data_IF_334459855317
#
_entry.id   IF_334459855317
#
_cell.length_a   1.000
_cell.length_b   1.000
_cell.length_c   1.000
_cell.angle_alpha   90.00
_cell.angle_beta   90.00
_cell.angle_gamma   90.00
#
_symmetry.space_group_name_H-M   'P 1'
#
loop_
_entity.id
_entity.type
_entity.pdbx_description
1 polymer ?
#
# COMPACT_ATOMS: atom_id res chain seq x y z
N UNK A 1 64.95 6.08 17.67
CA UNK A 1 64.18 4.84 16.56
C UNK A 1 63.43 3.75 17.39
N UNK A 2 62.35 3.11 18.06
CA UNK A 2 61.05 3.12 17.09
C UNK A 2 60.07 3.10 18.21
N UNK A 3 59.34 4.11 18.64
CA UNK A 3 58.03 3.52 18.97
C UNK A 3 56.48 4.40 18.62
N UNK A 4 56.95 5.42 17.55
CA UNK A 4 56.02 5.64 16.73
C UNK A 4 55.44 4.78 15.26
N UNK A 5 56.13 3.98 15.34
CA UNK A 5 55.48 2.69 14.44
C UNK A 5 54.59 1.76 14.48
N UNK A 6 54.06 1.33 16.10
CA UNK A 6 53.29 0.99 16.53
C UNK A 6 51.58 1.49 16.47
N UNK A 7 51.52 3.01 16.50
CA UNK A 7 50.33 3.65 17.20
C UNK A 7 49.54 3.76 15.55
N UNK A 8 49.95 4.06 14.41
CA UNK A 8 49.21 3.76 13.17
C UNK A 8 49.01 2.90 12.74
N UNK A 9 48.91 1.42 12.91
CA UNK A 9 48.41 0.48 12.73
C UNK A 9 47.08 0.30 13.18
N UNK A 10 46.83 0.77 14.37
CA UNK A 10 45.38 0.49 15.28
C UNK A 10 44.42 1.50 14.82
N UNK A 11 44.75 2.56 13.93
CA UNK A 11 43.69 3.76 13.76
C UNK A 11 43.14 3.46 12.84
N UNK A 12 43.64 2.82 11.85
CA UNK A 12 43.40 2.83 10.50
C UNK A 12 42.57 1.00 10.04
N UNK A 13 42.16 0.52 11.39
CA UNK A 13 41.11 -0.96 11.18
C UNK A 13 39.93 -0.24 12.25
N UNK A 14 39.80 1.36 12.29
CA UNK A 14 38.73 1.26 13.29
C UNK A 14 37.74 2.60 12.40
N UNK A 15 37.74 2.51 10.96
CA UNK A 15 37.03 3.36 10.26
C UNK A 15 36.67 2.12 9.06
N UNK A 16 36.18 0.98 9.49
CA UNK A 16 35.40 0.16 9.03
C UNK A 16 33.57 0.73 9.41
N UNK A 17 33.32 2.03 8.64
CA UNK A 17 31.68 2.18 8.67
C UNK A 17 31.03 1.14 7.46
N UNK A 18 30.23 0.16 8.39
CA UNK A 18 29.69 -0.56 8.02
C UNK A 18 28.46 0.19 7.72
N UNK A 19 28.31 0.86 6.31
CA UNK A 19 27.53 0.71 5.72
C UNK A 19 26.26 -0.51 6.12
N UNK A 20 25.69 -0.09 7.05
CA UNK A 20 24.49 -0.74 7.69
C UNK A 20 23.38 0.10 5.98
N UNK A 21 22.66 -1.20 5.33
CA UNK A 21 22.17 -0.99 3.97
C UNK A 21 21.15 -0.82 4.95
N UNK A 22 20.42 0.14 5.01
CA UNK A 22 18.81 -0.03 5.71
C UNK A 22 18.15 -0.73 4.63
N UNK A 23 17.56 -2.28 4.89
CA UNK A 23 16.74 -2.91 3.41
C UNK A 23 15.59 -2.16 3.72
N UNK A 24 15.49 -1.20 2.59
CA UNK A 24 14.43 -0.29 2.36
C UNK A 24 13.68 -1.47 2.35
N UNK A 25 11.94 -1.06 3.56
CA UNK A 25 10.80 -1.92 3.26
C UNK A 25 10.65 -1.60 2.09
N UNK A 26 10.92 -3.24 1.16
CA UNK A 26 10.07 -3.65 -0.19
C UNK A 26 8.52 -3.27 -0.41
N UNK A 27 7.88 -2.53 0.19
CA UNK A 27 6.23 -2.41 0.05
C UNK A 27 5.89 -1.34 1.15
N UNK A 28 5.18 0.00 -0.01
CA UNK A 28 4.76 1.20 0.41
C UNK A 28 3.39 1.66 0.50
N UNK A 29 2.81 1.12 -1.01
CA UNK A 29 1.26 1.42 -1.15
C UNK A 29 0.79 -0.53 -1.17
N UNK A 30 -0.55 0.33 -0.30
CA UNK A 30 -1.33 -0.75 0.32
C UNK A 30 -2.41 -1.78 -0.56
N UNK A 31 -2.48 -0.70 -1.45
CA UNK A 31 -4.00 -1.50 -2.75
C UNK A 31 -3.49 -1.62 -3.74
N UNK A 32 -3.68 -2.08 -4.77
CA UNK A 32 -3.54 -1.85 -6.04
C UNK A 32 -4.25 -2.70 -6.95
N UNK A 33 -4.95 -1.54 -7.58
CA UNK A 33 -6.23 -2.39 -8.35
C UNK A 33 -6.83 -1.77 -9.46
N UNK A 34 -7.73 -2.41 -10.28
CA UNK A 34 -8.36 -1.44 -11.49
C UNK A 34 -9.86 -1.38 -11.01
N UNK A 35 -10.16 0.00 -10.83
CA UNK A 35 -11.63 -0.04 -10.08
C UNK A 35 -12.44 0.31 -11.26
N UNK A 36 -13.46 -0.47 -11.27
CA UNK A 36 -14.99 -0.84 -12.48
C UNK A 36 -16.05 0.09 -11.73
N UNK A 37 -16.36 0.19 -10.58
CA UNK A 37 -17.40 1.15 -10.06
C UNK A 37 -17.26 1.46 -8.35
N UNK A 38 -17.53 2.86 -8.26
CA UNK A 38 -17.67 3.86 -6.93
C UNK A 38 -18.76 3.95 -6.43
N UNK A 39 -19.11 3.24 -5.21
CA UNK A 39 -20.39 3.30 -4.58
C UNK A 39 -20.72 3.45 -3.17
N UNK A 40 -21.52 4.73 -3.06
CA UNK A 40 -20.92 5.51 -1.75
C UNK A 40 -22.54 5.13 -0.66
N UNK A 41 -22.17 4.98 1.05
CA UNK A 41 -22.90 4.80 1.44
C UNK A 41 -23.10 5.70 2.84
N UNK A 42 -23.87 6.21 3.25
CA UNK A 42 -25.26 6.67 2.14
C UNK A 42 -24.90 7.07 0.84
N UNK A 43 -25.87 7.34 0.14
CA UNK A 43 -25.61 8.43 -0.83
C UNK A 43 -25.99 9.60 -0.58
N UNK A 44 -24.99 10.58 -0.75
CA UNK A 44 -25.21 11.97 -0.46
C UNK A 44 -24.08 12.69 -0.19
N UNK A 45 -24.43 14.04 0.68
CA UNK A 45 -23.16 14.63 0.62
C UNK A 45 -22.20 14.19 1.81
N UNK A 46 -22.50 13.09 2.49
CA UNK A 46 -21.08 12.73 3.38
C UNK A 46 -21.19 11.04 3.40
N UNK A 47 -20.84 10.52 3.10
CA UNK A 47 -20.86 8.72 2.54
C UNK A 47 -19.93 8.54 3.94
N UNK A 48 -20.50 7.28 4.61
CA UNK A 48 -19.58 7.00 5.89
C UNK A 48 -18.68 5.68 5.16
N UNK A 49 -19.27 4.65 4.40
CA UNK A 49 -18.97 4.10 3.93
C UNK A 49 -18.34 3.97 2.02
N UNK A 50 -17.81 2.99 1.47
CA UNK A 50 -17.36 3.25 0.13
C UNK A 50 -17.53 1.61 -0.51
N UNK A 51 -18.17 1.67 -1.88
CA UNK A 51 -17.72 -0.18 -2.23
C UNK A 51 -17.27 0.06 -3.31
N UNK A 52 -16.23 -0.06 -3.29
CA UNK A 52 -15.39 -0.21 -4.83
C UNK A 52 -15.09 -1.60 -5.46
N UNK A 53 -15.90 -1.91 -6.74
CA UNK A 53 -15.59 -2.74 -7.50
C UNK A 53 -14.48 -2.69 -8.13
N UNK A 54 -14.05 -4.41 -8.54
CA UNK A 54 -12.91 -3.64 -9.37
C UNK A 54 -12.51 -5.47 -9.05
N UNK A 55 -10.90 -5.33 -10.09
CA UNK A 55 -10.01 -6.27 -9.64
C UNK A 55 -8.99 -5.68 -8.45
N UNK A 56 -8.02 -6.17 -7.68
CA UNK A 56 -7.58 -5.47 -6.80
C UNK A 56 -6.34 -7.16 -6.21
N UNK A 57 -4.92 -6.48 -5.70
CA UNK A 57 -3.51 -7.12 -5.24
C UNK A 57 -3.61 -6.18 -3.98
N UNK A 58 -3.99 -7.18 -2.62
CA UNK A 58 -3.44 -6.75 -1.56
C UNK A 58 -2.98 -7.45 -0.71
N UNK A 59 -2.41 -7.02 0.50
CA UNK A 59 -1.34 -7.48 1.06
C UNK A 59 -1.79 -9.02 1.51
N UNK A 60 -0.55 -9.95 1.88
CA UNK A 60 -0.92 -11.26 2.78
C UNK A 60 -0.87 -10.30 4.07
N UNK A 61 -2.06 -11.11 5.19
CA UNK A 61 -2.13 -10.62 6.69
C UNK A 61 -0.33 -10.99 6.85
N UNK A 62 -0.02 -10.43 8.12
CA UNK A 62 1.07 -10.03 8.35
C UNK A 62 2.05 -10.55 7.93
N UNK A 63 2.37 -9.74 6.60
CA UNK A 63 3.36 -10.09 5.79
C UNK A 63 4.45 -9.11 5.69
N UNK A 64 5.59 -9.14 5.26
CA UNK A 64 6.67 -7.97 5.33
C UNK A 64 6.89 -7.86 3.89
N UNK A 65 6.35 -7.46 3.13
CA UNK A 65 5.89 -6.95 1.39
C UNK A 65 5.49 -7.70 0.64
N UNK A 66 4.69 -9.00 1.05
CA UNK A 66 4.14 -9.80 0.47
C UNK A 66 2.23 -9.53 0.11
N UNK A 67 2.30 -9.77 -1.22
CA UNK A 67 1.06 -9.39 -1.91
C UNK A 67 0.65 -10.48 -2.41
N UNK A 68 -1.25 -10.57 -1.89
CA UNK A 68 -2.06 -11.66 -3.40
C UNK A 68 -1.64 -12.04 -4.41
N UNK A 69 -2.33 -12.37 -5.13
CA UNK A 69 -2.77 -12.65 -6.72
C UNK A 69 -3.84 -11.44 -6.94
N UNK A 70 -4.16 -11.14 -8.09
CA UNK A 70 -5.39 -10.61 -8.56
C UNK A 70 -6.64 -11.08 -7.97
N UNK A 71 -7.65 -10.04 -7.70
CA UNK A 71 -8.53 -11.08 -7.33
C UNK A 71 -9.87 -10.05 -7.33
N UNK A 72 -10.89 -10.62 -8.63
CA UNK A 72 -12.14 -10.00 -8.70
C UNK A 72 -13.03 -9.95 -7.51
N UNK A 73 -13.36 -8.75 -7.21
CA UNK A 73 -14.69 -8.76 -6.32
C UNK A 73 -14.92 -7.03 -5.98
N UNK A 74 -15.14 -6.76 -4.61
CA UNK A 74 -15.08 -5.33 -4.44
C UNK A 74 -14.21 -5.08 -2.80
N UNK A 75 -14.15 -3.98 -2.55
CA UNK A 75 -13.56 -3.52 -1.43
C UNK A 75 -14.93 -3.00 -0.40
N UNK A 76 -15.22 -3.55 0.29
CA UNK A 76 -16.00 -2.40 1.23
C UNK A 76 -15.44 -1.63 2.43
N UNK A 77 -15.32 -0.64 2.47
CA UNK A 77 -14.75 0.34 2.98
C UNK A 77 -15.56 1.40 4.21
N UNK A 78 -15.23 1.56 5.42
CA UNK A 78 -15.53 2.90 6.26
C UNK A 78 -14.24 3.49 6.60
N UNK A 79 -14.87 4.83 6.20
CA UNK A 79 -13.90 5.85 6.73
C UNK A 79 -13.57 5.92 8.78
N UNK A 80 -12.08 5.84 8.48
CA UNK A 80 -11.22 5.91 10.05
C UNK A 80 -11.76 7.24 10.73
N UNK A 81 -11.87 7.39 11.67
CA UNK A 81 -12.22 8.67 12.86
C UNK A 81 -11.42 9.86 12.38
N UNK A 82 -11.33 11.01 12.23
CA UNK A 82 -10.68 12.02 11.52
C UNK A 82 -9.69 11.82 10.30
N UNK A 83 -10.09 10.57 10.04
CA UNK A 83 -9.60 11.00 8.26
C UNK A 83 -10.46 11.23 7.20
N UNK A 84 -11.80 11.59 7.77
CA UNK A 84 -13.24 11.73 6.66
C UNK A 84 -12.21 12.89 5.38
N UNK A 85 -12.19 13.99 6.02
CA UNK A 85 -11.63 15.03 4.60
C UNK A 85 -10.94 14.00 3.43
N UNK A 86 -9.53 13.55 4.20
CA UNK A 86 -8.42 12.66 2.99
C UNK A 86 -9.53 11.35 2.22
N UNK A 87 -10.07 10.82 3.01
CA UNK A 87 -11.15 9.61 2.66
C UNK A 87 -11.49 9.87 1.89
N UNK A 88 -12.03 11.30 1.62
CA UNK A 88 -13.47 11.48 0.83
C UNK A 88 -12.13 11.86 -0.45
N UNK A 89 -11.42 12.46 -0.53
CA UNK A 89 -10.83 13.00 -1.31
C UNK A 89 -10.49 12.04 -2.02
N UNK A 90 -9.47 10.71 -1.79
CA UNK A 90 -8.96 9.29 -2.23
C UNK A 90 -10.42 9.33 -2.76
N UNK A 91 -11.82 8.53 -2.26
CA UNK A 91 -12.90 7.97 -3.05
C UNK A 91 -13.48 8.88 -4.29
N UNK A 92 -13.32 10.03 -4.03
CA UNK A 92 -13.45 10.86 -5.22
C UNK A 92 -13.08 11.10 -6.48
N UNK A 93 -11.58 10.68 -6.18
CA UNK A 93 -10.43 10.55 -7.13
C UNK A 93 -10.94 9.33 -7.86
N UNK A 94 -10.82 8.16 -6.94
CA UNK A 94 -11.19 6.77 -7.86
C UNK A 94 -12.16 6.89 -7.71
N UNK A 95 -13.61 7.80 -7.97
CA UNK A 95 -14.78 7.49 -8.80
C UNK A 95 -14.91 8.51 -10.00
N UNK A 96 -13.37 8.90 -10.05
CA UNK A 96 -13.30 9.54 -11.58
C UNK A 96 -12.23 8.80 -12.33
N UNK A 97 -12.05 7.81 -11.60
CA UNK A 97 -10.95 6.91 -12.65
C UNK A 97 -11.69 5.82 -12.87
N UNK A 98 -12.74 5.54 -12.37
CA UNK A 98 -13.88 4.32 -11.97
C UNK A 98 -14.11 3.95 -13.92
N UNK A 99 -13.59 2.55 -13.83
CA UNK A 99 -14.31 2.32 -15.70
C UNK A 99 -13.17 2.69 -16.74
N UNK A 100 -12.01 2.72 -16.04
CA UNK A 100 -10.93 3.81 -17.30
C UNK A 100 -10.03 2.65 -17.65
N UNK A 101 -10.01 1.78 -16.93
CA UNK A 101 -9.29 0.26 -17.14
C UNK A 101 -7.61 0.61 -16.83
N UNK A 102 -7.67 1.84 -15.84
CA UNK A 102 -6.19 2.01 -15.40
C UNK A 102 -6.52 1.40 -14.44
N UNK A 103 -5.05 0.69 -13.91
CA UNK A 103 -4.13 0.64 -12.82
C UNK A 103 -4.11 1.59 -12.06
N UNK A 104 -4.17 1.45 -10.50
CA UNK A 104 -3.87 2.41 -9.96
C UNK A 104 -3.34 2.20 -7.71
N UNK A 105 -2.82 2.49 -7.26
CA UNK A 105 -2.50 2.32 -6.31
C UNK A 105 -2.74 3.50 -4.84
N UNK A 106 -3.33 2.72 -4.09
CA UNK A 106 -3.49 3.53 -2.33
C UNK A 106 -3.61 3.10 -1.47
N UNK A 107 -3.69 3.54 -0.35
CA UNK A 107 -3.23 3.06 0.94
C UNK A 107 -2.29 3.39 1.23
N UNK A 108 -1.59 2.63 2.99
CA UNK A 108 -0.08 2.93 2.84
C UNK A 108 -0.41 0.71 3.42
N UNK A 109 0.88 0.29 3.28
CA UNK A 109 0.99 -0.59 3.07
C UNK A 109 1.34 -1.23 4.77
N UNK A 110 1.63 0.11 5.27
CA UNK A 110 2.34 -0.60 6.65
C UNK A 110 1.88 0.45 7.76
N UNK A 111 0.55 -0.34 8.36
CA UNK A 111 -0.53 0.43 9.35
C UNK A 111 -0.16 0.32 11.11
N UNK A 112 -0.01 1.00 11.62
CA UNK A 112 -0.03 1.03 13.45
C UNK A 112 -0.92 -0.70 13.67
N UNK A 113 0.01 -1.05 14.42
CA UNK A 113 -0.77 -2.48 15.07
C UNK A 113 -0.95 -1.94 16.67
N UNK A 114 -2.48 -1.79 17.08
CA UNK A 114 -2.96 -0.64 18.18
C UNK A 114 -2.98 -1.94 19.07
N UNK A 115 -2.87 -3.58 18.84
CA UNK A 115 -2.43 -4.74 19.89
C UNK A 115 -1.39 -5.02 20.24
N UNK A 116 -0.11 -4.41 19.79
CA UNK A 116 1.12 -4.79 20.11
C UNK A 116 2.37 -3.57 19.50
N UNK A 117 1.83 -2.23 20.20
CA UNK A 117 2.40 -1.17 19.76
C UNK A 117 4.01 -0.86 20.54
N UNK A 118 4.06 -2.01 21.03
CA UNK A 118 5.50 -1.77 21.59
C UNK A 118 6.63 -2.68 21.34
N UNK A 119 6.04 -3.86 20.46
CA UNK A 119 6.80 -5.03 20.18
C UNK A 119 7.34 -4.95 18.98
N UNK A 120 5.87 -5.19 17.67
CA UNK A 120 5.72 -5.09 16.51
C UNK A 120 4.77 -4.01 16.18
N UNK A 121 5.52 -2.49 15.86
CA UNK A 121 4.71 -1.29 16.20
C UNK A 121 3.92 -0.94 14.79
N UNK A 122 3.91 -2.21 13.30
CA UNK A 122 3.45 -2.09 12.54
C UNK A 122 3.31 -3.84 11.67
N UNK A 123 1.77 -3.73 11.02
CA UNK A 123 1.61 -4.83 10.41
C UNK A 123 1.56 -4.72 8.97
N UNK A 124 1.39 -5.19 7.75
CA UNK A 124 0.49 -5.11 6.95
C UNK A 124 -1.07 -4.65 6.76
N UNK A 125 -1.08 -3.88 6.00
CA UNK A 125 -2.61 -3.42 5.76
C UNK A 125 -3.68 -4.22 5.31
N UNK A 126 -4.93 -4.85 6.44
CA UNK A 126 -5.62 -6.00 6.38
C UNK A 126 -6.61 -5.41 5.75
N UNK A 127 -7.15 -6.01 4.51
CA UNK A 127 -8.07 -5.48 3.74
C UNK A 127 -8.90 -6.60 3.18
N UNK A 128 -10.00 -6.64 2.70
CA UNK A 128 -10.68 -8.15 1.98
C UNK A 128 -11.49 -7.51 0.90
N UNK A 129 -11.06 -8.39 -0.60
CA UNK A 129 -12.15 -7.94 -1.23
C UNK A 129 -12.79 -9.35 -1.55
N UNK A 130 -13.98 -8.93 -1.15
CA UNK A 130 -15.43 -9.41 -1.05
C UNK A 130 -15.78 -10.02 -2.64
N UNK A 131 -16.45 -10.96 -2.45
CA UNK A 131 -17.29 -11.32 -3.51
C UNK A 131 -18.51 -10.60 -4.06
N UNK A 132 -18.83 -10.34 -5.61
CA UNK A 132 -19.65 -9.52 -5.78
C UNK A 132 -21.24 -10.00 -5.19
N UNK A 133 -21.66 -11.08 -4.83
CA UNK A 133 -22.66 -11.39 -4.36
C UNK A 133 -22.78 -11.64 -2.66
N UNK A 134 -21.87 -11.45 -1.84
CA UNK A 134 -21.48 -11.84 -0.62
C UNK A 134 -22.16 -10.64 -0.17
N UNK A 135 -23.14 -11.04 1.05
CA UNK A 135 -24.20 -10.29 1.69
C UNK A 135 -23.94 -9.67 2.97
N UNK A 136 -24.15 -8.25 2.70
CA UNK A 136 -23.80 -7.66 4.21
C UNK A 136 -22.38 -8.16 5.01
N UNK A 137 -21.03 -7.85 4.19
CA UNK A 137 -19.69 -7.65 4.84
C UNK A 137 -20.14 -6.54 5.90
N UNK A 138 -19.27 -7.07 6.80
CA UNK A 138 -18.69 -5.78 7.80
C UNK A 138 -17.44 -5.34 6.80
N UNK A 139 -17.52 -3.06 6.91
CA UNK A 139 -16.48 -2.69 6.22
C UNK A 139 -15.25 -2.74 7.37
N UNK A 140 -13.96 -2.88 6.30
CA UNK A 140 -12.93 -2.82 6.62
C UNK A 140 -12.81 -1.18 6.46
N UNK A 141 -11.73 -0.59 8.23
CA UNK A 141 -11.34 0.62 7.95
C UNK A 141 -10.61 0.84 6.23
N UNK A 142 -11.05 2.01 6.44
CA UNK A 142 -10.51 2.25 5.16
C UNK A 142 -8.97 3.22 5.71
N UNK A 143 -7.97 2.51 4.63
CA UNK A 143 -6.15 2.28 4.49
C UNK A 143 -5.55 4.15 4.65
N UNK A 144 -4.84 4.55 6.05
CA UNK A 144 -4.19 5.52 5.79
C UNK A 144 -3.42 5.93 4.42
N UNK A 145 -3.95 7.21 3.99
CA UNK A 145 -3.78 7.85 2.48
C UNK A 145 -2.54 7.64 3.22
N UNK A 146 -1.30 7.52 1.66
CA UNK A 146 -0.27 7.70 1.86
C UNK A 146 0.07 8.98 0.79
N UNK A 147 -0.13 8.87 -0.45
CA UNK A 147 0.45 9.84 -0.93
C UNK A 147 -1.24 10.16 -2.12
N UNK A 148 -1.90 10.58 -1.60
CA UNK A 148 -3.52 10.00 -2.44
C UNK A 148 -3.58 8.95 -3.42
N UNK A 149 -4.50 8.61 -4.05
CA UNK A 149 -4.33 7.81 -5.26
C UNK A 149 -3.30 8.18 -6.51
N UNK A 150 -2.81 7.08 -6.46
CA UNK A 150 -1.35 6.98 -7.49
C UNK A 150 -1.99 5.88 -9.03
N UNK A 151 -1.72 6.46 -9.91
CA UNK A 151 -1.71 5.60 -11.42
C UNK A 151 -0.49 5.20 -11.57
N UNK A 152 -0.59 4.16 -12.36
CA UNK A 152 0.04 2.97 -12.56
C UNK A 152 1.49 3.71 -13.48
N UNK A 153 1.03 4.52 -14.23
CA UNK A 153 2.77 5.60 -15.04
C UNK A 153 3.07 6.62 -13.72
N UNK A 154 2.89 7.04 -13.03
CA UNK A 154 3.15 8.08 -12.27
C UNK A 154 3.89 6.85 -11.03
N UNK A 155 3.55 5.44 -10.53
CA UNK A 155 4.28 4.14 -9.76
C UNK A 155 5.60 4.13 -10.50
N UNK A 156 5.16 3.19 -11.65
CA UNK A 156 6.51 2.50 -12.73
C UNK A 156 7.60 3.92 -12.88
N UNK A 157 7.48 4.64 -13.29
CA UNK A 157 8.17 5.42 -14.08
C UNK A 157 8.61 6.84 -12.47
N UNK A 158 8.73 6.55 -11.41
CA UNK A 158 8.74 7.23 -10.39
C UNK A 158 9.92 6.33 -9.41
N UNK A 159 11.01 6.52 -9.70
CA UNK A 159 12.54 6.42 -8.83
C UNK A 159 12.62 5.77 -7.25
N UNK A 160 11.93 6.89 -6.69
CA UNK A 160 11.80 7.06 -5.53
C UNK A 160 10.44 6.02 -5.01
N UNK A 161 9.61 5.63 -5.60
CA UNK A 161 8.66 4.42 -5.58
C UNK A 161 8.71 3.10 -5.86
N UNK A 162 9.43 3.05 -7.37
CA UNK A 162 10.13 1.89 -7.40
C UNK A 162 11.17 1.33 -6.39
N UNK A 163 11.70 1.64 -5.97
CA UNK A 163 12.90 1.60 -5.06
C UNK A 163 11.98 1.77 -3.85
N UNK A 164 11.09 1.85 -3.30
CA UNK A 164 10.46 1.22 -2.56
C UNK A 164 8.86 1.08 -1.77
N UNK A 165 8.67 -0.01 -3.67
CA UNK A 165 7.62 -0.65 -3.36
C UNK A 165 7.93 -1.58 -5.10
N UNK A 166 9.38 -2.33 -4.41
CA UNK A 166 9.97 -3.38 -5.92
C UNK A 166 8.86 -4.27 -6.60
N UNK A 167 7.84 -4.73 -5.75
CA UNK A 167 6.98 -5.01 -6.72
C UNK A 167 5.76 -4.50 -8.02
N UNK A 168 6.19 -3.60 -7.30
CA UNK A 168 5.05 -2.78 -7.89
C UNK A 168 4.98 -2.91 -9.94
N UNK A 169 5.88 -3.03 -10.85
CA UNK A 169 5.86 -3.29 -12.17
C UNK A 169 5.05 -4.53 -12.50
N UNK A 170 5.66 -5.45 -11.22
CA UNK A 170 5.19 -6.67 -11.78
C UNK A 170 3.36 -6.80 -11.27
N UNK A 171 3.15 -6.26 -10.12
CA UNK A 171 1.48 -6.50 -9.54
C UNK A 171 0.99 -5.81 -11.14
N UNK A 172 1.65 -4.14 -11.50
CA UNK A 172 0.91 -3.43 -12.37
C UNK A 172 0.21 -4.76 -13.73
N UNK A 173 1.80 -5.59 -14.29
CA UNK A 173 1.18 -6.55 -15.41
C UNK A 173 0.36 -7.47 -15.05
N UNK A 174 0.28 -8.01 -13.71
CA UNK A 174 -0.91 -9.13 -13.43
C UNK A 174 -2.06 -8.33 -13.16
N UNK A 175 -2.19 -7.35 -12.63
CA UNK A 175 -3.56 -6.68 -12.75
C UNK A 175 -4.03 -6.27 -14.43
N UNK A 176 -3.18 -5.98 -15.25
CA UNK A 176 -3.12 -6.10 -16.54
C UNK A 176 -3.44 -7.10 -17.41
N UNK A 177 -3.00 -8.20 -16.92
CA UNK A 177 -3.75 -9.53 -17.70
C UNK A 177 -4.63 -10.03 -17.33
N UNK A 178 -4.97 -9.45 -15.44
CA UNK A 178 -6.38 -9.32 -15.35
C UNK A 178 -7.91 -9.22 -15.45
N UNK A 179 -7.73 -8.21 -16.27
CA UNK A 179 -8.30 -7.20 -17.26
C UNK A 179 -8.73 -7.70 -18.56
N UNK A 180 -7.78 -8.61 -18.98
CA UNK A 180 -8.28 -9.12 -20.34
C UNK A 180 -8.79 -10.56 -20.02
N UNK A 181 -8.95 -11.25 -19.09
CA UNK A 181 -9.91 -12.16 -19.12
C UNK A 181 -10.92 -11.87 -17.80
#
# INVERSE_FOLDING_TARGET
MKPVLLFLAVSVILLSVSLSSVLAKCATLGIYGIVEQVTFEPNGSEPNCVRIAGVFVVPFRMSSGGYQKPHRGYLYLKIAPGAEEATRRDWNELKTIAGSGKVVAFGQYWVPNPHDPQGNPHHSLEVTVHAEGESSPTPDVYPIPLLGVMKAEAIVHNPEIAETDCNADKIVEQLQEAQRH
#
